data_IF_768889208756
#
_entry.id   IF_768889208756
#
_cell.length_a   1.000
_cell.length_b   1.000
_cell.length_c   1.000
_cell.angle_alpha   90.00
_cell.angle_beta   90.00
_cell.angle_gamma   90.00
#
_symmetry.space_group_name_H-M   'P 1'
#
loop_
_entity.id
_entity.type
_entity.pdbx_description
1 polymer ?
#
# COMPACT_ATOMS: atom_id res chain seq x y z
N UNK A 1 15.38 -4.17 -5.45
CA UNK A 1 13.84 -4.85 -5.60
C UNK A 1 14.01 -5.26 -7.43
N UNK A 2 14.15 -6.67 -7.53
CA UNK A 2 14.01 -7.58 -8.76
C UNK A 2 12.60 -8.10 -8.07
N UNK A 3 11.61 -8.16 -8.93
CA UNK A 3 10.47 -9.35 -9.15
C UNK A 3 10.81 -10.05 -10.45
N UNK A 4 10.36 -11.19 -9.75
CA UNK A 4 10.38 -12.24 -10.29
C UNK A 4 9.82 -13.73 -9.84
N UNK A 5 9.64 -14.65 -10.71
CA UNK A 5 9.42 -16.37 -10.11
C UNK A 5 10.68 -16.88 -10.61
N UNK A 6 11.65 -15.88 -10.59
CA UNK A 6 13.18 -16.62 -11.15
C UNK A 6 14.37 -15.52 -10.95
N UNK A 7 14.04 -15.06 -9.85
CA UNK A 7 15.22 -14.52 -9.13
C UNK A 7 16.39 -15.77 -8.61
N UNK A 8 17.28 -14.93 -8.41
CA UNK A 8 18.59 -16.29 -7.95
C UNK A 8 18.54 -16.25 -6.60
N UNK A 9 17.60 -16.03 -5.92
CA UNK A 9 17.08 -15.64 -4.71
C UNK A 9 18.19 -15.39 -3.48
N UNK A 10 18.86 -14.87 -4.04
CA UNK A 10 20.10 -13.61 -3.19
C UNK A 10 19.84 -12.79 -2.58
N UNK A 11 18.66 -12.10 -3.05
CA UNK A 11 18.25 -10.32 -2.86
C UNK A 11 16.89 -10.41 -2.37
N UNK A 12 16.56 -9.34 -1.61
CA UNK A 12 15.25 -9.35 -1.49
C UNK A 12 14.48 -9.44 -2.64
N UNK A 13 13.03 -9.90 -2.61
CA UNK A 13 12.45 -10.34 -4.15
C UNK A 13 10.99 -10.37 -3.80
N UNK A 14 9.86 -10.06 -4.91
CA UNK A 14 8.77 -9.91 -4.63
C UNK A 14 7.84 -11.17 -4.88
N UNK A 15 7.04 -12.48 -4.29
CA UNK A 15 6.60 -13.68 -4.45
C UNK A 15 5.72 -13.27 -5.58
N UNK A 16 5.56 -12.64 -6.89
CA UNK A 16 4.61 -13.11 -7.33
C UNK A 16 3.38 -13.56 -7.14
N UNK A 17 3.76 -14.68 -7.36
CA UNK A 17 2.52 -16.45 -7.16
C UNK A 17 2.15 -16.00 -5.53
N UNK A 18 2.52 -15.24 -4.44
CA UNK A 18 2.14 -15.63 -3.48
C UNK A 18 1.41 -13.97 -2.80
N UNK A 19 1.53 -12.81 -4.21
CA UNK A 19 1.32 -11.34 -3.87
C UNK A 19 -0.51 -11.49 -4.85
N UNK A 20 -1.14 -10.48 -3.90
CA UNK A 20 -2.35 -10.01 -5.02
C UNK A 20 -1.47 -9.47 -6.17
N UNK A 21 -2.76 -8.64 -7.10
CA UNK A 21 -1.94 -8.18 -8.24
C UNK A 21 -1.77 -6.51 -8.28
N UNK A 22 -0.06 -6.70 -7.96
CA UNK A 22 0.83 -5.61 -8.64
C UNK A 22 1.41 -5.06 -9.83
N UNK A 23 1.43 -3.35 -9.37
CA UNK A 23 2.10 -2.82 -10.71
C UNK A 23 3.22 -2.45 -10.24
N UNK A 24 4.19 -3.06 -10.83
CA UNK A 24 5.95 -2.00 -10.82
C UNK A 24 6.22 -0.96 -12.01
N UNK A 25 5.84 0.18 -11.02
CA UNK A 25 5.78 1.34 -12.55
C UNK A 25 6.89 2.30 -11.75
N UNK A 26 7.02 3.08 -12.38
CA UNK A 26 7.67 4.23 -12.93
C UNK A 26 7.15 5.58 -12.95
N UNK A 27 6.95 6.68 -12.26
CA UNK A 27 6.52 8.07 -12.04
C UNK A 27 5.07 7.80 -11.90
N UNK A 28 4.58 7.58 -10.38
CA UNK A 28 3.20 7.32 -9.57
C UNK A 28 3.32 8.59 -9.33
N UNK A 29 2.36 8.86 -8.51
CA UNK A 29 2.14 10.10 -8.00
C UNK A 29 0.87 9.97 -6.50
N UNK A 30 1.31 10.70 -5.70
CA UNK A 30 0.43 10.66 -4.14
C UNK A 30 0.20 12.01 -3.92
N UNK A 31 -0.80 12.57 -3.88
CA UNK A 31 -1.66 13.96 -3.57
C UNK A 31 -0.97 15.09 -4.38
N UNK A 32 -0.17 14.36 -6.16
CA UNK A 32 0.05 15.47 -6.43
C UNK A 32 1.88 15.36 -6.24
N UNK A 33 2.38 14.53 -5.70
CA UNK A 33 3.75 14.71 -5.18
C UNK A 33 4.36 13.25 -6.35
N UNK A 34 5.27 13.44 -6.84
CA UNK A 34 5.37 12.79 -7.80
C UNK A 34 6.93 11.51 -7.08
N UNK A 35 6.83 10.63 -7.26
CA UNK A 35 7.82 9.88 -7.10
C UNK A 35 8.29 8.44 -7.93
N UNK A 36 9.69 8.25 -8.52
CA UNK A 36 10.48 7.78 -9.22
C UNK A 36 10.00 6.28 -9.26
N UNK A 37 9.84 5.79 -8.55
CA UNK A 37 9.58 4.26 -8.49
C UNK A 37 8.85 3.53 -7.48
N UNK A 38 8.50 2.15 -7.53
CA UNK A 38 7.47 2.07 -6.28
C UNK A 38 6.26 0.60 -6.81
N UNK A 39 5.79 0.70 -5.74
CA UNK A 39 4.52 -0.64 -6.54
C UNK A 39 2.90 0.30 -6.54
N UNK A 40 2.23 0.15 -7.51
CA UNK A 40 0.80 0.33 -7.15
C UNK A 40 -0.23 -0.92 -7.30
N UNK A 41 -1.06 -1.32 -6.02
CA UNK A 41 -1.81 -2.55 -5.36
C UNK A 41 -3.37 -1.90 -5.52
N UNK A 42 -4.53 -2.72 -5.55
CA UNK A 42 -5.75 -2.34 -5.52
C UNK A 42 -5.73 -2.57 -3.57
N UNK A 43 -6.56 -1.45 -3.70
CA UNK A 43 -7.08 -2.22 -1.99
C UNK A 43 -7.49 -3.28 -1.76
N UNK A 44 -7.48 -3.71 -0.60
CA UNK A 44 -7.43 -5.51 0.05
C UNK A 44 -6.33 -5.78 -1.07
N UNK A 45 -5.02 -5.95 -0.86
CA UNK A 45 -4.08 -6.43 -1.12
C UNK A 45 -3.09 -6.78 -0.52
N UNK A 46 -2.03 -7.84 -0.68
CA UNK A 46 -0.65 -8.61 0.25
C UNK A 46 0.22 -8.31 -0.82
N UNK A 47 1.45 -7.90 -0.71
CA UNK A 47 2.51 -8.47 -1.43
C UNK A 47 3.39 -8.84 0.01
N UNK A 48 4.01 -10.38 -0.85
CA UNK A 48 5.04 -10.91 -0.27
C UNK A 48 6.17 -10.36 -0.68
N UNK A 49 7.18 -10.21 0.48
CA UNK A 49 8.89 -9.81 -0.20
C UNK A 49 9.20 -10.88 1.28
N UNK A 50 10.51 -12.29 0.00
CA UNK A 50 11.36 -12.66 0.62
C UNK A 50 12.58 -11.87 0.73
N UNK A 51 13.36 -11.98 1.93
CA UNK A 51 14.44 -11.27 2.21
C UNK A 51 15.42 -11.65 1.27
N UNK A 52 15.86 -13.11 1.86
CA UNK A 52 16.72 -14.46 1.19
C UNK A 52 17.95 -13.60 1.55
N UNK A 53 18.42 -12.97 2.65
CA UNK A 53 19.55 -12.50 3.11
C UNK A 53 19.23 -11.60 4.85
N UNK A 54 20.30 -11.66 5.34
CA UNK A 54 20.29 -10.24 6.43
C UNK A 54 19.80 -9.06 6.13
N UNK A 55 18.55 -8.65 6.50
CA UNK A 55 17.70 -7.07 6.03
C UNK A 55 17.84 -6.67 7.72
N UNK A 56 17.94 -5.03 7.35
CA UNK A 56 17.49 -4.46 8.77
C UNK A 56 16.24 -3.46 9.07
N UNK A 57 16.05 -2.96 7.53
CA UNK A 57 15.00 -2.24 7.40
C UNK A 57 13.73 -2.19 6.17
N UNK A 58 12.94 -2.14 6.03
CA UNK A 58 12.01 -1.43 5.14
C UNK A 58 11.66 0.00 5.15
N UNK A 59 11.55 0.49 4.11
CA UNK A 59 11.70 2.02 3.47
C UNK A 59 10.26 2.24 2.72
N UNK A 60 9.43 2.89 2.99
CA UNK A 60 8.41 3.37 1.69
C UNK A 60 8.21 4.62 1.96
N UNK A 61 7.16 5.45 0.76
CA UNK A 61 6.38 6.32 0.91
C UNK A 61 4.70 5.71 0.74
N UNK A 62 4.06 5.60 1.36
CA UNK A 62 2.63 5.04 1.54
C UNK A 62 1.53 5.79 1.26
N UNK A 63 0.49 5.71 0.33
CA UNK A 63 -0.53 6.46 -0.01
C UNK A 63 -1.38 6.04 -1.02
N UNK A 64 -2.36 6.73 -1.47
CA UNK A 64 -3.69 6.69 -2.21
C UNK A 64 -3.06 7.28 -3.42
N UNK A 65 -3.09 6.62 -4.61
CA UNK A 65 -2.83 6.63 -5.96
C UNK A 65 -3.57 7.71 -6.57
N UNK A 66 -2.91 8.71 -7.09
CA UNK A 66 -3.81 10.04 -8.06
C UNK A 66 -4.74 9.18 -9.12
N UNK A 67 -4.18 8.06 -9.59
CA UNK A 67 -4.95 7.65 -10.38
C UNK A 67 -6.24 7.31 -9.82
N UNK A 68 -6.63 7.35 -8.78
CA UNK A 68 -7.65 7.24 -8.04
C UNK A 68 -8.56 8.61 -8.03
N UNK A 69 -8.21 9.41 -8.40
CA UNK A 69 -8.86 10.60 -8.43
C UNK A 69 -9.26 11.70 -7.29
N UNK A 70 -8.57 11.32 -6.04
CA UNK A 70 -8.68 11.69 -4.92
C UNK A 70 -9.93 10.73 -4.17
N UNK A 71 -10.00 9.59 -4.66
CA UNK A 71 -11.10 9.02 -3.92
C UNK A 71 -10.69 7.85 -3.05
N UNK A 72 -11.38 7.27 -2.22
CA UNK A 72 -11.12 6.46 -1.55
C UNK A 72 -10.20 6.08 0.25
N UNK A 73 -10.67 5.01 0.96
CA UNK A 73 -10.28 5.02 2.05
C UNK A 73 -9.06 3.85 2.30
N UNK A 74 -7.42 3.89 2.20
CA UNK A 74 -7.37 2.85 2.94
C UNK A 74 -6.09 2.57 4.19
N UNK A 75 -5.66 1.32 4.38
CA UNK A 75 -4.92 1.79 5.79
C UNK A 75 -4.02 0.77 5.45
N UNK A 76 -2.57 0.81 5.44
CA UNK A 76 -1.02 0.43 5.21
C UNK A 76 -0.76 -0.52 6.33
N UNK A 77 -0.14 -1.79 6.32
CA UNK A 77 0.43 -2.47 7.52
C UNK A 77 1.84 -2.87 6.89
N UNK A 78 2.65 -3.08 7.50
CA UNK A 78 3.68 -4.07 7.34
C UNK A 78 3.89 -5.40 8.49
N UNK A 79 3.64 -6.46 7.76
CA UNK A 79 3.52 -7.81 9.26
C UNK A 79 5.36 -8.67 9.02
N UNK A 80 5.38 -8.99 9.85
CA UNK A 80 6.34 -10.37 9.22
C UNK A 80 5.76 -11.51 9.17
N UNK A 81 6.86 -12.56 8.66
CA UNK A 81 6.02 -13.98 8.25
C UNK A 81 5.65 -14.50 8.88
N UNK A 82 4.89 -14.73 10.38
CA UNK A 82 4.40 -14.88 11.14
C UNK A 82 3.22 -14.94 11.28
N UNK A 83 2.70 -13.75 10.64
CA UNK A 83 1.56 -12.45 10.96
C UNK A 83 1.74 -11.61 11.98
N UNK A 84 2.72 -11.20 12.63
CA UNK A 84 2.84 -9.96 13.70
C UNK A 84 3.26 -8.86 12.85
N UNK A 85 2.26 -7.91 13.31
CA UNK A 85 1.83 -6.52 12.56
C UNK A 85 3.25 -5.68 13.29
N UNK A 86 4.27 -5.24 12.69
CA UNK A 86 5.49 -4.68 12.76
C UNK A 86 5.10 -3.00 12.49
N UNK A 87 4.13 -2.71 11.74
CA UNK A 87 4.23 -1.22 11.60
C UNK A 87 2.15 -0.80 10.93
N UNK A 88 1.64 -0.13 10.99
CA UNK A 88 0.50 0.63 11.05
C UNK A 88 0.49 1.38 10.21
N UNK A 89 -0.23 2.11 9.99
CA UNK A 89 -0.77 3.93 9.12
C UNK A 89 -1.87 4.27 9.66
N UNK A 90 -2.35 5.51 10.08
CA UNK A 90 -3.69 5.95 10.37
C UNK A 90 -4.26 5.59 8.94
N UNK A 91 -5.58 5.65 9.01
CA UNK A 91 -6.39 5.83 7.45
C UNK A 91 -6.00 7.17 6.77
N UNK A 92 -5.74 6.35 5.33
CA UNK A 92 -5.04 7.25 4.25
C UNK A 92 -6.19 7.78 3.44
N UNK A 93 -6.83 8.76 3.36
CA UNK A 93 -7.45 8.95 1.88
C UNK A 93 -7.00 9.20 0.61
N UNK A 94 -7.24 9.19 -0.40
CA UNK A 94 -7.44 9.85 -1.54
C UNK A 94 -6.91 11.64 -1.52
N UNK A 95 -6.16 11.85 -1.76
CA UNK A 95 -5.31 13.57 -1.95
C UNK A 95 -4.82 13.51 -0.49
N UNK A 96 -4.81 12.99 0.69
CA UNK A 96 -3.82 12.57 2.00
C UNK A 96 -2.31 12.64 1.01
N UNK A 97 -1.85 13.44 2.02
CA UNK A 97 0.30 13.45 1.68
C UNK A 97 0.46 11.70 2.57
N UNK A 98 1.44 11.19 1.52
CA UNK A 98 2.09 9.77 1.53
C UNK A 98 2.82 9.98 2.90
N UNK A 99 2.50 8.61 3.90
CA UNK A 99 2.90 8.67 5.14
C UNK A 99 4.32 7.41 5.14
N UNK A 100 5.55 8.35 5.74
CA UNK A 100 6.61 7.64 5.63
C UNK A 100 6.62 5.85 6.41
N UNK A 101 7.26 5.38 5.52
CA UNK A 101 7.15 3.89 6.18
C UNK A 101 8.52 3.77 7.05
N UNK A 102 9.07 3.40 8.09
CA UNK A 102 10.22 2.56 7.95
C UNK A 102 10.26 2.12 9.28
N UNK A 103 10.46 0.62 8.65
CA UNK A 103 10.13 -0.73 9.95
C UNK A 103 11.67 -1.45 10.16
N UNK A 104 11.76 -1.76 10.85
CA UNK A 104 12.82 -2.48 11.70
C UNK A 104 12.53 -4.25 11.18
N UNK A 105 13.50 -4.90 10.58
CA UNK A 105 12.73 -6.22 9.99
C UNK A 105 14.25 -7.28 10.08
N UNK A 106 15.09 -7.00 11.23
CA UNK A 106 16.04 -7.92 11.78
C UNK A 106 15.81 -8.78 12.38
N UNK A 107 15.97 -10.05 11.59
CA UNK A 107 15.36 -11.39 12.40
C UNK A 107 14.54 -12.14 11.40
N UNK A 108 14.09 -11.22 10.58
CA UNK A 108 12.74 -11.85 9.70
C UNK A 108 13.45 -12.38 8.33
N UNK A 109 12.98 -13.25 7.98
CA UNK A 109 12.72 -14.27 7.00
C UNK A 109 12.20 -13.20 5.55
N UNK A 110 10.77 -13.15 6.01
CA UNK A 110 10.02 -12.71 4.94
C UNK A 110 9.09 -11.21 5.71
N UNK A 111 8.64 -10.42 4.46
CA UNK A 111 7.76 -9.32 5.18
C UNK A 111 6.59 -9.48 4.40
N UNK A 112 5.29 -9.06 4.67
CA UNK A 112 4.19 -8.53 4.16
C UNK A 112 3.75 -7.26 4.27
N UNK A 113 3.51 -6.58 2.79
CA UNK A 113 2.71 -5.49 2.76
C UNK A 113 1.66 -5.55 2.26
N UNK A 114 0.70 -4.52 3.36
CA UNK A 114 -0.68 -5.28 3.43
C UNK A 114 -1.41 -3.86 3.42
N UNK A 115 -2.08 -3.89 2.17
CA UNK A 115 -3.46 -2.45 2.12
C UNK A 115 -4.35 -2.83 2.49
N UNK A 116 -5.80 -2.84 3.45
CA UNK A 116 -7.11 -2.94 3.50
C UNK A 116 -7.77 -1.58 2.83
N UNK A 117 -8.80 -1.57 2.69
CA UNK A 117 -9.46 -0.27 2.48
C UNK A 117 -9.93 -0.16 3.72
N UNK A 118 -10.41 1.09 4.14
CA UNK A 118 -11.48 1.69 5.39
C UNK A 118 -12.48 2.31 4.89
N UNK A 119 -12.97 2.99 5.89
CA UNK A 119 -14.52 3.41 5.65
C UNK A 119 -13.98 5.05 5.24
N UNK A 120 -14.34 5.59 4.06
CA UNK A 120 -14.44 7.58 3.74
C UNK A 120 -15.08 7.88 4.93
N UNK A 121 -14.82 8.31 5.95
CA UNK A 121 -15.39 8.92 6.79
C UNK A 121 -15.16 11.06 6.44
N UNK A 122 -14.39 10.78 5.86
CA UNK A 122 -14.87 12.52 4.60
C UNK A 122 -16.12 12.50 4.32
N UNK A 123 -16.16 11.55 3.37
CA UNK A 123 -17.89 11.76 2.64
C UNK A 123 -18.55 11.61 3.67
N UNK A 124 -18.91 11.17 5.07
CA UNK A 124 -20.09 11.34 5.84
C UNK A 124 -19.97 12.64 6.47
N UNK A 125 -18.85 13.80 6.14
CA UNK A 125 -19.12 14.61 6.95
C UNK A 125 -19.54 16.37 6.07
N UNK A 126 -19.53 15.65 4.89
CA UNK A 126 -19.99 16.73 3.99
C UNK A 126 -21.18 17.19 2.84
N UNK A 127 -22.27 17.43 3.53
CA UNK A 127 -23.93 17.13 3.21
C UNK A 127 -24.23 18.47 3.99
N UNK A 128 -23.91 19.55 3.90
CA UNK A 128 -24.98 20.47 4.41
C UNK A 128 -25.39 21.32 2.78
N UNK A 129 -26.00 20.37 2.11
CA UNK A 129 -26.76 20.88 0.95
C UNK A 129 -27.59 19.92 0.47
N UNK A 130 -28.95 20.02 0.16
CA UNK A 130 -29.95 19.08 0.05
C UNK A 130 -29.71 18.16 -1.61
N UNK A 131 -29.37 17.23 -1.38
CA UNK A 131 -29.56 15.79 -2.44
C UNK A 131 -30.16 15.02 -1.88
N UNK A 132 -31.32 14.01 -2.13
CA UNK A 132 -32.26 13.26 -1.72
C UNK A 132 -31.26 12.07 -0.87
N UNK A 133 -32.22 11.47 0.37
CA UNK A 133 -31.53 10.24 0.79
C UNK A 133 -31.58 9.09 -0.56
N UNK A 134 -30.68 8.46 -0.85
CA UNK A 134 -30.73 7.80 -1.62
C UNK A 134 -29.31 6.67 -1.20
N UNK A 135 -29.50 5.22 -1.45
CA UNK A 135 -28.75 4.18 -1.01
C UNK A 135 -27.06 4.56 -0.44
N UNK A 136 -26.44 5.59 -0.33
CA UNK A 136 -25.25 5.81 -0.45
C UNK A 136 -24.17 5.07 -0.39
N UNK A 137 -24.36 4.16 0.88
CA UNK A 137 -23.02 3.75 1.89
C UNK A 137 -23.04 2.11 0.46
N UNK A 138 -23.71 2.07 -0.16
CA UNK A 138 -23.36 1.20 -1.05
C UNK A 138 -22.24 1.40 -2.14
N UNK A 139 -22.14 2.47 -2.60
CA UNK A 139 -21.12 3.36 -3.38
C UNK A 139 -20.26 3.65 -2.88
N UNK A 140 -20.02 4.25 -2.21
CA UNK A 140 -19.05 4.29 -1.08
C UNK A 140 -17.95 3.50 -0.94
N UNK A 141 -18.48 2.17 -0.39
CA UNK A 141 -17.86 1.10 -0.17
C UNK A 141 -17.33 0.23 -1.39
N UNK A 142 -18.16 0.61 -2.58
CA UNK A 142 -17.79 0.27 -3.76
C UNK A 142 -16.65 0.74 -4.42
N UNK A 143 -16.59 2.06 -4.32
CA UNK A 143 -15.03 2.89 -4.44
C UNK A 143 -13.92 2.35 -3.45
N UNK A 144 -14.35 2.25 -2.21
CA UNK A 144 -13.22 1.83 -1.20
C UNK A 144 -12.34 0.68 -1.66
N UNK A 145 -13.18 -0.41 -2.18
CA UNK A 145 -12.99 -1.78 -2.74
C UNK A 145 -12.06 -1.47 -4.15
N UNK A 146 -11.87 -0.16 -4.70
CA UNK A 146 -11.59 0.30 -6.77
C UNK A 146 -10.11 0.95 -6.09
N UNK A 147 -10.19 1.57 -4.94
CA UNK A 147 -9.09 2.22 -4.92
C UNK A 147 -7.81 1.80 -4.98
N UNK A 148 -6.26 2.53 -5.80
CA UNK A 148 -5.50 2.05 -6.50
C UNK A 148 -4.50 2.65 -4.83
N UNK A 149 -3.69 2.09 -4.53
CA UNK A 149 -2.45 2.62 -3.51
C UNK A 149 -1.06 2.35 -3.85
N UNK A 150 -0.15 3.18 -3.19
CA UNK A 150 1.22 3.06 -3.55
C UNK A 150 2.34 2.34 -2.64
N UNK A 151 3.27 1.65 -2.82
CA UNK A 151 4.21 1.52 -2.30
C UNK A 151 5.42 2.59 -2.76
N UNK A 152 5.13 3.52 -2.76
CA UNK A 152 6.32 4.42 -3.46
C UNK A 152 7.76 4.61 -2.84
N UNK A 153 8.88 5.01 -3.83
CA UNK A 153 10.44 4.41 -3.47
C UNK A 153 10.31 2.99 -2.64
N UNK A 154 9.37 2.07 -2.60
CA UNK A 154 10.13 1.04 -1.44
C UNK A 154 11.75 0.20 -1.62
N UNK A 155 12.07 0.43 -0.36
CA UNK A 155 13.21 0.06 -0.71
C UNK A 155 13.63 -1.10 0.63
N UNK A 156 14.87 -2.24 0.36
CA UNK A 156 14.68 -3.06 1.80
C UNK A 156 16.45 -2.54 1.92
N UNK A 157 16.81 -2.59 3.49
CA UNK A 157 18.30 -2.06 3.04
C UNK A 157 18.82 -3.81 3.90
N UNK A 158 19.80 -4.30 3.52
CA UNK A 158 20.36 -5.12 3.82
C UNK A 158 22.37 -5.29 3.51
N UNK A 159 22.30 -6.18 4.70
CA UNK A 159 23.92 -6.31 5.22
C UNK A 159 24.55 -7.72 4.01
#
# INVERSE_FOLDING_TARGET
MSYSAFGDHTEPEVVIGRSSWLWQRSGLSIAATRYARGVTVHANSSVLIELNRRCTRYEAMAGVDDLTMGLGAVRFSVFDGDGARLWRSPVVHGGDAAVPVRVHIAGQQRVHLVVEAAEDTRTAMGTGAGMGKGNGEGVGRAFDAVALADWAESRVSCT
#
